data_IF_472909754932
#
_entry.id   IF_472909754932
#
_cell.length_a   1.000
_cell.length_b   1.000
_cell.length_c   1.000
_cell.angle_alpha   90.00
_cell.angle_beta   90.00
_cell.angle_gamma   90.00
#
_symmetry.space_group_name_H-M   'P 1'
#
loop_
_entity.id
_entity.type
_entity.pdbx_description
1 polymer ?
#
# COMPACT_ATOMS: atom_id res chain seq x y z
N UNK A 1 34.67 46.78 -0.38
CA UNK A 1 33.97 46.62 0.97
C UNK A 1 33.90 45.04 1.88
N UNK A 2 34.94 45.06 2.70
CA UNK A 2 35.30 44.02 3.34
C UNK A 2 34.21 43.34 4.08
N UNK A 3 34.00 41.94 4.26
CA UNK A 3 32.92 41.22 5.00
C UNK A 3 33.39 41.33 6.61
N UNK A 4 33.96 41.83 6.77
CA UNK A 4 33.87 42.30 8.38
C UNK A 4 33.74 43.61 8.53
N UNK A 5 33.41 44.52 7.67
CA UNK A 5 32.76 45.80 7.73
C UNK A 5 30.98 45.46 7.47
N UNK A 6 30.87 44.43 6.86
CA UNK A 6 29.24 44.32 6.65
C UNK A 6 28.89 43.17 8.16
N UNK A 7 29.41 42.41 8.72
CA UNK A 7 29.27 42.26 10.13
C UNK A 7 28.95 43.19 11.25
N UNK A 8 29.95 44.16 11.09
CA UNK A 8 29.91 45.18 12.24
C UNK A 8 28.77 46.20 11.94
N UNK A 9 28.39 46.33 10.68
CA UNK A 9 27.11 47.00 10.26
C UNK A 9 25.95 46.78 10.93
N UNK A 10 26.16 45.91 10.54
CA UNK A 10 24.82 44.60 10.84
C UNK A 10 24.69 44.66 12.49
N UNK A 11 25.74 44.43 13.27
CA UNK A 11 25.47 44.63 14.63
C UNK A 11 25.41 46.16 15.44
N UNK A 12 25.98 46.64 14.46
CA UNK A 12 25.47 48.42 15.19
C UNK A 12 23.89 48.51 14.34
N UNK A 13 23.58 47.95 13.67
CA UNK A 13 22.07 48.35 12.85
C UNK A 13 20.94 47.75 13.93
N UNK A 14 21.31 46.25 14.93
CA UNK A 14 20.70 45.33 15.40
C UNK A 14 20.96 46.25 17.15
N UNK A 15 21.64 46.58 16.86
CA UNK A 15 22.03 47.34 18.49
C UNK A 15 20.87 48.70 18.59
N UNK A 16 21.32 49.49 16.84
CA UNK A 16 19.93 50.44 17.19
C UNK A 16 18.56 50.52 17.59
N UNK A 17 18.02 49.19 16.82
CA UNK A 17 17.04 48.54 17.26
C UNK A 17 16.86 48.30 18.59
N UNK A 18 17.43 47.54 18.94
CA UNK A 18 17.44 47.11 20.57
C UNK A 18 17.34 48.45 21.27
N UNK A 19 18.10 49.18 21.32
CA UNK A 19 18.05 50.76 22.20
C UNK A 19 16.37 51.16 21.60
N UNK A 20 16.56 51.56 20.11
CA UNK A 20 14.68 52.24 20.07
C UNK A 20 13.97 51.72 21.08
N UNK A 21 13.63 49.94 20.85
CA UNK A 21 12.65 48.93 21.47
C UNK A 21 12.58 49.90 23.08
N UNK A 22 13.89 49.81 23.51
CA UNK A 22 13.97 49.74 24.65
C UNK A 22 13.88 51.41 25.74
N UNK A 23 14.35 52.27 24.83
CA UNK A 23 13.94 54.03 24.76
C UNK A 23 11.86 53.77 24.47
N UNK A 24 11.17 52.96 23.72
CA UNK A 24 9.66 52.83 23.19
C UNK A 24 9.14 52.42 24.71
N UNK A 25 9.91 51.22 25.22
CA UNK A 25 9.28 51.00 26.71
C UNK A 25 9.22 51.52 27.81
N UNK A 26 10.53 52.25 28.28
CA UNK A 26 10.82 53.27 28.63
C UNK A 26 9.94 54.17 29.27
N UNK A 27 9.28 54.90 27.92
CA UNK A 27 8.28 56.30 27.63
C UNK A 27 7.11 55.83 28.24
N UNK A 28 6.54 53.85 28.02
CA UNK A 28 5.37 53.62 28.03
C UNK A 28 4.13 53.45 27.30
N UNK A 29 4.91 53.49 26.19
CA UNK A 29 4.49 53.48 24.88
C UNK A 29 4.16 51.79 24.47
N UNK A 30 4.94 51.28 25.22
CA UNK A 30 4.76 49.67 24.75
C UNK A 30 4.63 48.86 26.01
N UNK A 31 3.00 47.84 25.93
CA UNK A 31 2.86 47.03 26.96
C UNK A 31 4.33 45.52 26.80
N UNK A 32 4.24 45.17 28.15
CA UNK A 32 5.08 43.53 28.19
C UNK A 32 5.05 43.14 26.97
N UNK A 33 3.58 42.62 26.54
CA UNK A 33 3.44 41.57 26.08
C UNK A 33 3.66 41.88 23.97
N UNK A 34 3.37 43.44 23.86
CA UNK A 34 4.24 44.15 22.74
C UNK A 34 5.48 43.49 22.42
N UNK A 35 6.11 43.99 23.66
CA UNK A 35 8.20 44.06 23.53
C UNK A 35 8.73 42.94 23.49
N UNK A 36 7.76 41.71 23.94
CA UNK A 36 8.14 39.80 23.41
C UNK A 36 7.50 39.97 22.38
N UNK A 37 6.30 40.15 22.10
CA UNK A 37 6.33 39.75 20.11
C UNK A 37 7.44 40.82 19.36
N UNK A 38 7.57 42.20 19.65
CA UNK A 38 8.86 42.67 18.88
C UNK A 38 9.89 42.09 18.88
N UNK A 39 10.59 41.10 20.03
CA UNK A 39 11.73 41.14 20.68
C UNK A 39 11.62 39.79 19.78
N UNK A 40 10.45 38.53 19.51
CA UNK A 40 10.64 37.30 18.69
C UNK A 40 10.49 37.90 17.07
N UNK A 41 10.35 39.02 17.07
CA UNK A 41 9.96 39.57 15.35
C UNK A 41 11.78 39.84 15.13
N UNK A 42 12.70 40.47 16.29
CA UNK A 42 13.88 40.87 15.74
C UNK A 42 14.67 39.49 16.06
N UNK A 43 14.66 38.86 16.45
CA UNK A 43 15.53 37.37 16.78
C UNK A 43 15.11 36.57 15.45
N UNK A 44 13.92 36.27 15.01
CA UNK A 44 13.66 35.86 13.58
C UNK A 44 14.32 36.40 12.16
N UNK A 45 14.31 38.10 12.47
CA UNK A 45 15.08 38.69 11.07
C UNK A 45 16.16 39.07 11.41
N UNK A 46 17.07 38.90 12.61
CA UNK A 46 18.53 38.35 13.37
C UNK A 46 19.04 37.17 12.12
N UNK A 47 17.75 36.25 12.43
CA UNK A 47 18.27 34.91 12.19
C UNK A 47 18.13 34.42 10.67
N UNK A 48 16.94 35.46 10.19
CA UNK A 48 16.75 35.44 8.46
C UNK A 48 18.08 36.48 7.88
N UNK A 49 18.68 37.79 8.43
CA UNK A 49 19.34 38.22 7.91
C UNK A 49 20.98 37.64 7.78
N UNK A 50 21.15 36.59 9.13
CA UNK A 50 22.46 36.20 9.27
C UNK A 50 22.04 34.20 8.57
N UNK A 51 21.20 33.75 8.10
CA UNK A 51 21.56 33.08 7.19
C UNK A 51 21.82 32.98 5.95
N UNK A 52 22.92 32.23 5.06
CA UNK A 52 22.87 33.04 4.17
C UNK A 52 21.81 31.93 2.82
N UNK A 53 21.53 32.57 1.96
CA UNK A 53 20.52 31.82 1.00
C UNK A 53 20.89 30.51 0.42
N UNK A 54 22.60 30.46 -0.14
CA UNK A 54 22.92 29.59 -0.63
C UNK A 54 22.37 28.07 0.89
N UNK A 55 22.82 28.85 2.22
CA UNK A 55 22.52 27.41 3.25
C UNK A 55 21.11 27.01 3.26
N UNK A 56 19.87 27.92 3.22
CA UNK A 56 18.86 27.18 3.11
C UNK A 56 18.55 26.62 2.33
N UNK A 57 19.17 26.80 0.69
CA UNK A 57 18.97 25.73 -0.26
C UNK A 57 19.68 24.30 -0.07
N UNK A 58 20.85 24.61 0.63
CA UNK A 58 21.24 23.51 1.15
C UNK A 58 21.00 22.76 2.22
N UNK A 59 20.30 23.29 3.38
CA UNK A 59 19.09 22.62 4.38
C UNK A 59 18.02 22.14 3.52
N UNK A 60 17.42 22.98 2.89
CA UNK A 60 16.16 22.08 2.10
C UNK A 60 16.69 20.96 1.66
N UNK A 61 17.99 21.11 0.72
CA UNK A 61 18.04 19.74 -0.37
C UNK A 61 18.63 19.24 0.27
N UNK A 62 18.87 19.18 1.41
CA UNK A 62 19.51 17.81 2.53
C UNK A 62 17.97 17.18 3.25
N UNK A 63 17.18 18.04 3.69
CA UNK A 63 16.25 17.67 4.13
C UNK A 63 15.33 16.61 3.65
N UNK A 64 14.88 17.43 1.98
CA UNK A 64 14.66 16.94 1.58
C UNK A 64 15.61 15.44 0.41
N UNK A 65 16.35 15.38 0.62
CA UNK A 65 17.56 14.15 0.45
C UNK A 65 17.03 13.26 1.67
N UNK A 66 17.14 13.37 2.89
CA UNK A 66 16.92 12.73 4.01
C UNK A 66 15.39 12.48 4.11
N UNK A 67 14.47 13.14 3.73
CA UNK A 67 12.94 12.58 3.64
C UNK A 67 12.64 11.43 2.81
N UNK A 68 13.04 11.93 0.95
CA UNK A 68 13.17 11.13 0.28
C UNK A 68 13.91 9.94 0.50
N UNK A 69 14.84 9.88 0.96
CA UNK A 69 16.10 9.13 1.40
C UNK A 69 15.04 7.73 2.35
N UNK A 70 14.37 8.34 3.56
CA UNK A 70 13.97 7.38 4.81
C UNK A 70 12.34 7.08 3.96
N UNK A 71 11.68 7.26 3.22
CA UNK A 71 10.11 7.64 2.66
C UNK A 71 11.04 6.14 1.48
N UNK A 72 12.16 6.24 1.06
CA UNK A 72 12.13 5.45 -0.16
C UNK A 72 12.62 4.14 0.45
N UNK A 73 13.12 4.10 1.52
CA UNK A 73 13.31 2.64 2.42
C UNK A 73 12.11 2.13 2.51
N UNK A 74 11.73 2.90 3.68
CA UNK A 74 10.38 2.24 4.01
C UNK A 74 9.26 1.81 2.47
N UNK A 75 9.30 2.31 1.56
CA UNK A 75 8.27 2.04 0.39
C UNK A 75 8.74 0.55 -0.05
N UNK A 76 10.72 1.02 -0.39
CA UNK A 76 10.81 -0.46 -1.12
C UNK A 76 10.59 -1.62 0.02
N UNK A 77 11.17 -1.42 1.05
CA UNK A 77 10.59 -2.30 2.54
C UNK A 77 9.09 -2.95 2.46
N UNK A 78 8.21 -1.92 2.45
CA UNK A 78 6.84 -2.13 2.27
C UNK A 78 6.70 -3.06 0.60
N UNK A 79 7.64 -2.17 -0.30
CA UNK A 79 6.66 -3.37 -1.83
C UNK A 79 7.42 -4.21 -2.05
N UNK A 80 8.60 -4.76 -1.49
CA UNK A 80 9.16 -6.45 -1.33
C UNK A 80 8.47 -6.69 -0.52
N UNK A 81 7.82 -6.46 0.79
CA UNK A 81 7.01 -7.35 1.80
C UNK A 81 5.66 -7.65 1.02
N UNK A 82 5.31 -6.33 0.44
CA UNK A 82 3.75 -7.00 -0.22
C UNK A 82 3.47 -7.98 -1.15
N UNK A 83 5.02 -7.89 -2.05
CA UNK A 83 5.52 -8.25 -3.22
C UNK A 83 6.12 -9.88 -2.49
N UNK A 84 6.26 -10.54 -1.46
CA UNK A 84 6.84 -11.47 -1.25
C UNK A 84 5.56 -11.84 -0.11
N UNK A 85 4.50 -11.37 0.27
CA UNK A 85 3.22 -12.17 0.95
C UNK A 85 2.39 -12.41 -0.25
N UNK A 86 2.67 -11.47 -1.24
CA UNK A 86 2.01 -11.83 -2.84
C UNK A 86 2.10 -13.27 -2.65
N UNK A 87 0.70 -14.07 -3.27
CA UNK A 87 0.88 -15.60 -3.54
C UNK A 87 1.74 -15.26 -5.05
N UNK A 88 2.34 -16.29 -5.00
CA UNK A 88 2.99 -16.26 -6.72
C UNK A 88 2.51 -17.94 -7.67
N UNK A 89 2.50 -17.68 -8.43
CA UNK A 89 2.04 -18.32 -9.66
C UNK A 89 0.36 -18.57 -9.53
N UNK A 90 -0.38 -17.67 -9.73
CA UNK A 90 -1.32 -16.95 -10.08
C UNK A 90 -1.69 -16.82 -11.67
N UNK A 91 -2.44 -16.65 -12.17
CA UNK A 91 -2.43 -16.21 -13.40
C UNK A 91 -2.31 -14.65 -13.42
N UNK A 92 -0.61 -14.40 -13.80
CA UNK A 92 -0.63 -13.35 -14.25
C UNK A 92 -1.29 -13.01 -15.32
N UNK A 93 -1.58 -11.96 -15.52
CA UNK A 93 -2.56 -11.47 -17.12
C UNK A 93 -1.71 -10.74 -18.11
N UNK A 94 -0.49 -11.57 -18.29
CA UNK A 94 0.25 -11.37 -18.62
C UNK A 94 1.06 -9.82 -19.01
N UNK A 95 0.94 -9.40 -18.00
CA UNK A 95 1.20 -7.18 -18.22
C UNK A 95 2.53 -7.40 -17.93
N UNK A 96 2.86 -7.39 -19.17
CA UNK A 96 4.23 -6.47 -19.15
C UNK A 96 4.68 -5.19 -18.40
N UNK A 97 5.84 -5.52 -17.79
CA UNK A 97 6.39 -4.88 -16.85
C UNK A 97 6.13 -3.47 -17.34
N UNK A 98 5.33 -2.45 -16.50
CA UNK A 98 5.15 -1.12 -16.16
C UNK A 98 6.27 -0.59 -16.40
N UNK A 99 6.09 0.71 -17.27
CA UNK A 99 6.60 1.30 -18.03
C UNK A 99 6.77 2.92 -17.29
N UNK A 100 5.51 2.80 -16.45
CA UNK A 100 5.61 4.35 -15.82
C UNK A 100 4.41 4.39 -14.70
N UNK A 101 4.55 5.10 -13.63
CA UNK A 101 3.51 5.41 -12.62
C UNK A 101 2.01 5.70 -13.14
N UNK A 102 1.81 6.18 -14.49
CA UNK A 102 0.84 6.56 -14.76
C UNK A 102 0.30 4.98 -15.12
N UNK A 103 1.20 4.41 -15.42
CA UNK A 103 0.66 2.56 -16.03
C UNK A 103 -0.07 2.02 -14.70
N UNK A 104 1.07 1.98 -13.79
CA UNK A 104 0.82 0.90 -12.40
C UNK A 104 -0.65 1.44 -11.63
N UNK A 105 -0.54 3.25 -11.94
CA UNK A 105 -2.39 3.29 -11.79
C UNK A 105 -3.06 3.29 -12.24
N UNK A 106 -3.22 2.97 -13.38
CA UNK A 106 -4.24 2.23 -14.49
C UNK A 106 -4.69 1.16 -14.41
N UNK A 107 -3.46 0.25 -13.85
CA UNK A 107 -3.45 -0.75 -14.02
C UNK A 107 -4.16 -1.61 -12.34
N UNK A 108 -3.95 -0.69 -11.73
CA UNK A 108 -4.31 -0.90 -10.17
C UNK A 108 -5.56 -0.76 -10.15
N UNK A 109 -6.46 0.51 -10.83
CA UNK A 109 -7.17 0.93 -10.91
C UNK A 109 -8.82 -0.19 -11.58
N UNK A 110 -8.24 -0.18 -12.74
CA UNK A 110 -8.81 -1.41 -13.26
C UNK A 110 -8.91 -3.02 -12.33
N UNK A 111 -7.74 -2.70 -11.85
CA UNK A 111 -7.85 -4.44 -11.11
C UNK A 111 -8.98 -4.10 -9.81
N UNK A 112 -9.11 -2.90 -8.77
CA UNK A 112 -9.88 -2.54 -7.94
C UNK A 112 -11.31 -2.87 -8.64
N UNK A 113 -11.67 -2.14 -9.95
CA UNK A 113 -13.16 -2.28 -11.24
C UNK A 113 -13.71 -3.54 -10.99
N UNK A 114 -12.44 -4.51 -11.37
CA UNK A 114 -12.58 -5.85 -11.29
C UNK A 114 -12.75 -6.82 -9.87
N UNK A 115 -12.50 -6.46 -9.01
CA UNK A 115 -12.85 -6.74 -7.78
C UNK A 115 -14.03 -6.49 -6.80
N UNK A 116 -14.21 -5.37 -7.42
CA UNK A 116 -15.83 -4.83 -7.31
C UNK A 116 -17.25 -5.04 -7.90
N UNK A 117 -16.69 -6.04 -9.03
CA UNK A 117 -17.88 -6.45 -9.96
C UNK A 117 -17.87 -7.45 -10.06
N UNK A 118 -16.82 -8.45 -9.62
CA UNK A 118 -16.99 -10.18 -9.18
C UNK A 118 -16.36 -10.41 -7.76
N UNK A 119 -15.46 -10.27 -7.10
CA UNK A 119 -14.91 -10.85 -6.02
C UNK A 119 -16.00 -10.25 -4.81
N UNK A 120 -16.21 -9.30 -4.81
CA UNK A 120 -16.39 -8.43 -3.47
C UNK A 120 -17.81 -8.05 -3.86
N UNK A 121 -18.47 -8.44 -5.12
CA UNK A 121 -19.88 -8.24 -5.53
C UNK A 121 -20.57 -9.22 -4.30
N UNK A 122 -21.84 -8.81 -4.04
CA UNK A 122 -22.83 -9.28 -2.98
C UNK A 122 -24.21 -9.80 -4.22
N UNK A 123 -23.90 -11.36 -4.05
CA UNK A 123 -24.66 -11.68 -4.70
C UNK A 123 -26.76 -11.59 -3.97
N UNK A 124 -27.20 -10.80 -4.78
CA UNK A 124 -28.79 -10.26 -4.50
C UNK A 124 -29.72 -11.10 -5.00
N UNK A 125 -30.15 -12.26 -4.82
CA UNK A 125 -31.09 -13.03 -5.38
C UNK A 125 -30.26 -13.63 -6.89
N UNK A 126 -30.52 -13.35 -8.13
CA UNK A 126 -30.02 -14.01 -8.88
C UNK A 126 -28.85 -12.33 -9.89
N UNK A 127 -29.25 -11.42 -9.08
CA UNK A 127 -28.64 -10.36 -9.56
C UNK A 127 -27.29 -9.96 -8.23
N UNK A 128 -25.52 -9.99 -9.67
CA UNK A 128 -24.58 -9.43 -8.85
C UNK A 128 -24.68 -7.88 -8.35
N UNK A 129 -24.89 -7.26 -7.39
CA UNK A 129 -24.53 -5.69 -7.27
C UNK A 129 -23.33 -4.87 -7.24
N UNK A 130 -22.77 -4.27 -8.63
CA UNK A 130 -21.50 -3.76 -7.88
C UNK A 130 -21.33 -3.27 -6.58
N UNK A 131 -20.10 -3.09 -6.08
CA UNK A 131 -19.61 -2.55 -4.84
C UNK A 131 -18.66 -1.48 -5.13
N UNK A 132 -18.39 -0.37 -4.42
CA UNK A 132 -17.41 0.38 -4.90
C UNK A 132 -16.36 0.02 -3.97
N UNK A 133 -15.24 -0.25 -4.54
CA UNK A 133 -14.28 -0.61 -3.73
C UNK A 133 -13.04 0.64 -3.52
N UNK A 134 -12.60 0.86 -2.51
CA UNK A 134 -11.34 1.72 -2.23
C UNK A 134 -10.27 1.17 -1.28
N UNK A 135 -8.62 1.16 -1.59
CA UNK A 135 -8.09 0.86 -0.86
C UNK A 135 -7.99 0.96 0.59
N UNK A 136 -8.77 2.26 1.08
CA UNK A 136 -9.37 2.55 2.31
C UNK A 136 -10.28 1.52 2.85
N UNK A 137 -11.50 1.11 2.00
CA UNK A 137 -12.01 0.00 2.42
C UNK A 137 -11.60 -1.57 2.52
N UNK A 138 -10.68 -1.69 1.97
CA UNK A 138 -10.01 -3.07 1.58
C UNK A 138 -9.22 -2.90 3.02
N UNK A 139 -8.19 -2.06 3.43
CA UNK A 139 -7.94 -1.74 4.45
C UNK A 139 -8.69 -2.01 6.00
N UNK A 140 -9.77 -1.42 5.97
CA UNK A 140 -10.49 -1.74 7.21
C UNK A 140 -11.26 -2.80 7.31
N UNK A 141 -11.31 -3.16 5.87
CA UNK A 141 -12.20 -4.79 6.02
C UNK A 141 -11.60 -5.87 6.10
N UNK A 142 -9.61 -5.79 6.44
CA UNK A 142 -8.71 -6.09 6.70
C UNK A 142 -8.69 -7.42 5.56
N UNK A 143 -8.77 -6.65 4.69
CA UNK A 143 -8.24 -7.30 3.25
C UNK A 143 -6.76 -7.16 2.06
N UNK A 144 -6.46 -6.68 2.51
CA UNK A 144 -5.22 -5.44 2.60
C UNK A 144 -4.18 -5.33 3.85
N UNK A 145 -2.86 -5.72 3.80
CA UNK A 145 -2.22 -5.53 4.99
C UNK A 145 -1.35 -4.30 4.73
N UNK A 146 -0.96 -3.47 6.21
CA UNK A 146 -0.44 -2.18 5.70
C UNK A 146 0.37 -2.00 4.55
N UNK A 147 1.48 -3.04 4.63
CA UNK A 147 2.53 -2.78 3.41
C UNK A 147 1.82 -2.75 2.16
N UNK A 148 1.11 -3.30 1.64
CA UNK A 148 0.15 -3.17 0.71
C UNK A 148 -0.73 -2.20 0.79
N UNK A 149 -0.93 -1.85 1.46
CA UNK A 149 -1.70 -0.66 1.59
C UNK A 149 -0.79 0.38 1.35
N UNK A 150 0.35 0.60 1.55
CA UNK A 150 1.33 1.81 1.35
C UNK A 150 1.44 1.76 -0.04
N UNK A 151 2.07 0.65 -0.15
CA UNK A 151 2.20 0.56 -2.07
C UNK A 151 1.03 1.03 -2.92
N UNK A 152 -0.09 0.75 -2.71
CA UNK A 152 -1.08 0.97 -3.38
C UNK A 152 -1.16 2.44 -3.43
N UNK A 153 -1.30 3.01 -1.90
CA UNK A 153 -1.27 3.89 -2.16
C UNK A 153 -0.61 5.51 -2.76
N UNK A 154 0.41 4.65 -2.75
CA UNK A 154 1.70 5.44 -3.19
C UNK A 154 1.36 5.28 -4.69
N UNK A 155 1.52 4.33 -5.26
CA UNK A 155 0.68 4.42 -6.87
C UNK A 155 -0.19 4.94 -7.00
N UNK A 156 -1.08 5.30 -6.30
CA UNK A 156 -2.31 6.11 -6.34
C UNK A 156 -2.30 7.76 -6.28
N UNK A 157 -1.13 8.17 -5.39
CA UNK A 157 -0.84 9.07 -5.24
C UNK A 157 0.46 9.97 -5.91
N UNK A 158 1.06 9.10 -6.34
CA UNK A 158 1.98 9.52 -6.57
C UNK A 158 2.41 10.44 -8.05
N UNK A 159 2.66 11.21 -8.13
CA UNK A 159 2.16 12.09 -9.42
C UNK A 159 3.34 11.52 -10.56
N UNK A 160 2.91 11.94 -11.54
CA UNK A 160 4.18 11.75 -13.09
C UNK A 160 5.67 12.57 -12.58
N UNK A 161 5.28 13.69 -12.16
CA UNK A 161 6.26 14.87 -12.01
C UNK A 161 7.30 14.77 -10.70
N UNK A 162 6.64 13.82 -9.40
CA UNK A 162 7.40 13.52 -8.52
C UNK A 162 7.72 11.99 -9.25
N UNK A 163 7.29 11.21 -9.63
CA UNK A 163 7.79 10.43 -9.49
C UNK A 163 9.25 10.58 -10.79
N UNK A 164 9.23 11.51 -11.59
CA UNK A 164 10.29 11.88 -12.19
C UNK A 164 11.43 12.55 -11.54
N UNK A 165 10.57 13.08 -10.76
CA UNK A 165 11.86 13.78 -9.44
C UNK A 165 12.63 12.47 -8.79
N UNK A 166 12.59 11.26 -8.45
CA UNK A 166 12.80 10.30 -7.38
C UNK A 166 14.25 9.65 -8.16
N UNK A 167 14.95 9.18 -7.51
CA UNK A 167 16.66 8.68 -7.57
C UNK A 167 15.95 7.36 -8.88
N UNK A 168 17.00 7.36 -10.06
CA UNK A 168 16.74 5.95 -11.02
C UNK A 168 16.71 4.75 -10.37
N UNK A 169 17.40 4.50 -9.17
CA UNK A 169 16.98 3.66 -8.47
C UNK A 169 16.06 3.20 -7.79
N UNK A 170 15.59 4.32 -7.45
CA UNK A 170 13.83 4.28 -6.13
C UNK A 170 13.25 4.13 -7.62
N UNK A 171 13.05 4.48 -8.63
CA UNK A 171 11.89 4.69 -9.81
C UNK A 171 11.71 3.05 -10.15
N UNK A 172 13.38 2.65 -10.34
CA UNK A 172 13.14 0.89 -10.53
C UNK A 172 12.06 -0.12 -9.77
N UNK A 173 12.97 0.55 -8.38
CA UNK A 173 12.30 -0.55 -7.14
C UNK A 173 10.71 -0.12 -7.08
N UNK A 174 10.33 1.04 -7.49
CA UNK A 174 9.17 1.27 -7.09
C UNK A 174 7.85 0.89 -8.87
N UNK A 175 8.65 0.58 -9.53
CA UNK A 175 8.11 0.12 -11.04
C UNK A 175 7.63 -1.54 -10.83
N UNK A 176 9.24 -1.99 -10.51
CA UNK A 176 9.16 -3.76 -10.16
C UNK A 176 8.53 -4.02 -9.13
N UNK A 177 8.61 -3.44 -8.07
CA UNK A 177 7.84 -3.96 -6.77
C UNK A 177 6.19 -3.81 -6.97
N UNK A 178 5.96 -2.52 -7.27
CA UNK A 178 4.46 -1.99 -7.75
C UNK A 178 3.55 -3.05 -8.38
N UNK A 179 4.54 -3.07 -9.49
CA UNK A 179 4.04 -4.19 -10.67
C UNK A 179 4.03 -5.25 -10.37
N UNK A 180 4.97 -6.11 -9.50
CA UNK A 180 4.71 -7.20 -8.62
C UNK A 180 3.39 -7.41 -7.68
N UNK A 181 3.68 -6.34 -6.81
CA UNK A 181 2.16 -6.21 -6.12
C UNK A 181 0.86 -5.60 -7.21
N UNK A 182 0.88 -5.03 -8.27
CA UNK A 182 -0.17 -5.07 -8.77
C UNK A 182 -0.69 -6.55 -9.50
N UNK A 183 0.21 -7.11 -10.19
CA UNK A 183 0.55 -8.33 -10.91
C UNK A 183 -0.69 -9.29 -9.75
N UNK A 184 -0.58 -9.43 -9.02
CA UNK A 184 -0.83 -10.44 -7.62
C UNK A 184 -2.12 -9.85 -6.31
N UNK A 185 -2.52 -8.36 -6.91
CA UNK A 185 -3.24 -7.50 -6.17
C UNK A 185 -4.65 -8.24 -5.90
N UNK A 186 -5.21 -9.06 -6.83
CA UNK A 186 -6.56 -9.32 -6.96
C UNK A 186 -6.57 -11.13 -6.14
N UNK A 187 -5.61 -11.33 -6.56
CA UNK A 187 -5.15 -12.84 -5.77
C UNK A 187 -5.11 -12.40 -4.18
N UNK A 188 -4.69 -11.37 -3.79
CA UNK A 188 -4.59 -11.31 -2.60
C UNK A 188 -5.67 -11.11 -1.42
N UNK A 189 -6.19 -10.29 -2.46
CA UNK A 189 -7.53 -9.75 -1.69
C UNK A 189 -8.58 -10.77 -1.98
N UNK A 190 -8.72 -11.82 -3.35
CA UNK A 190 -9.15 -12.84 -3.26
C UNK A 190 -9.01 -14.03 -1.60
N UNK A 191 -7.63 -14.48 -1.39
CA UNK A 191 -7.08 -15.45 -0.85
C UNK A 191 -7.70 -14.65 0.38
N UNK A 192 -7.82 -13.33 1.06
CA UNK A 192 -8.06 -12.72 2.43
C UNK A 192 -9.76 -12.68 2.61
N UNK A 193 -10.03 -12.58 1.16
CA UNK A 193 -11.55 -12.76 1.14
C UNK A 193 -12.36 -14.31 1.32
N UNK A 194 -11.66 -15.40 1.08
CA UNK A 194 -11.60 -16.37 1.44
C UNK A 194 -11.62 -17.21 2.31
N UNK A 195 -10.53 -16.72 3.20
CA UNK A 195 -10.42 -17.26 4.60
C UNK A 195 -11.25 -16.24 5.83
N UNK A 196 -11.55 -14.85 5.17
CA UNK A 196 -13.21 -14.50 6.10
C UNK A 196 -13.95 -15.40 5.84
N UNK A 197 -14.51 -15.78 4.72
CA UNK A 197 -16.03 -16.34 4.70
C UNK A 197 -15.92 -17.84 4.83
N UNK A 198 -14.45 -18.56 4.77
CA UNK A 198 -14.49 -19.79 5.42
C UNK A 198 -14.31 -19.16 6.92
N UNK A 199 -13.75 -18.68 7.60
CA UNK A 199 -13.92 -18.52 8.99
C UNK A 199 -15.32 -17.96 9.74
N UNK A 200 -16.39 -17.72 8.96
CA UNK A 200 -17.64 -17.15 9.26
C UNK A 200 -18.59 -18.69 9.26
N UNK A 201 -18.64 -19.19 8.20
CA UNK A 201 -19.02 -20.40 7.82
C UNK A 201 -18.39 -21.24 8.62
N UNK A 202 -17.43 -21.85 8.53
CA UNK A 202 -16.79 -22.88 9.29
C UNK A 202 -16.04 -23.23 10.19
N UNK A 203 -15.62 -22.10 10.81
CA UNK A 203 -15.02 -21.49 12.00
C UNK A 203 -13.92 -21.42 11.75
N UNK A 204 -12.72 -21.22 12.94
CA UNK A 204 -11.51 -21.19 12.83
C UNK A 204 -10.65 -22.07 11.57
N UNK A 205 -9.86 -20.77 10.51
CA UNK A 205 -8.84 -21.07 9.53
C UNK A 205 -7.34 -20.87 10.17
N UNK A 206 -6.79 -22.02 9.54
CA UNK A 206 -5.13 -21.89 10.39
C UNK A 206 -4.80 -21.82 8.68
N UNK A 207 -3.77 -20.93 8.41
CA UNK A 207 -2.71 -20.77 7.27
C UNK A 207 -2.09 -21.76 7.65
N UNK A 208 -1.58 -22.27 6.58
CA UNK A 208 -0.41 -23.23 6.51
C UNK A 208 0.27 -22.57 5.60
N UNK A 209 1.28 -22.20 5.97
CA UNK A 209 2.76 -22.19 4.64
C UNK A 209 3.08 -23.20 4.62
N UNK A 210 3.27 -23.86 2.68
CA UNK A 210 4.26 -25.37 2.43
C UNK A 210 5.51 -24.70 1.77
N UNK A 211 6.48 -25.32 2.26
CA UNK A 211 7.82 -25.10 1.69
C UNK A 211 8.08 -24.81 0.04
N UNK A 212 7.05 -25.54 -0.65
CA UNK A 212 7.29 -25.49 -1.98
C UNK A 212 5.70 -24.95 -2.72
N UNK A 213 5.28 -24.22 -1.75
CA UNK A 213 3.97 -23.49 -2.14
C UNK A 213 3.74 -22.04 -2.47
N UNK A 214 4.08 -21.57 -3.44
CA UNK A 214 4.08 -19.75 -3.51
C UNK A 214 2.94 -19.52 -3.04
N UNK A 215 2.07 -19.56 -2.12
CA UNK A 215 1.16 -19.05 -0.99
C UNK A 215 0.74 -20.08 0.40
N UNK A 216 -0.14 -19.81 1.00
CA UNK A 216 -0.40 -20.02 2.42
C UNK A 216 -1.74 -20.73 1.70
N UNK A 217 -1.73 -22.03 2.19
CA UNK A 217 -3.06 -22.55 1.99
C UNK A 217 -3.99 -22.53 3.25
N UNK A 218 -5.61 -22.55 2.94
CA UNK A 218 -6.30 -22.32 4.63
C UNK A 218 -6.57 -23.35 4.76
N UNK A 219 -6.60 -24.12 6.10
CA UNK A 219 -6.89 -25.24 6.24
C UNK A 219 -8.10 -25.05 7.90
N UNK A 220 -9.30 -25.47 7.18
CA UNK A 220 -10.23 -25.33 8.09
C UNK A 220 -10.65 -26.93 9.08
N UNK A 221 -10.33 -26.65 10.47
CA UNK A 221 -10.62 -27.75 11.20
C UNK A 221 -12.14 -27.63 11.62
N UNK A 222 -13.09 -27.96 11.42
CA UNK A 222 -14.15 -28.47 11.93
C UNK A 222 -14.42 -29.62 12.04
N UNK A 223 -15.88 -29.89 12.32
CA UNK A 223 -16.53 -31.26 13.08
C UNK A 223 -16.28 -32.39 11.77
N UNK A 224 -16.32 -32.32 10.85
CA UNK A 224 -15.72 -33.18 9.34
C UNK A 224 -14.91 -33.46 9.38
N UNK A 225 -14.03 -32.95 9.94
CA UNK A 225 -11.95 -33.40 10.10
C UNK A 225 -11.18 -31.90 9.35
N UNK A 226 -10.06 -32.17 9.15
CA UNK A 226 -9.64 -31.03 8.81
C UNK A 226 -9.32 -31.53 7.05
N UNK A 227 -9.75 -30.06 6.86
CA UNK A 227 -10.10 -29.92 5.07
C UNK A 227 -9.23 -28.64 4.95
N UNK A 228 -8.77 -29.06 3.62
CA UNK A 228 -7.38 -27.90 2.74
C UNK A 228 -8.13 -27.26 1.84
N UNK A 229 -8.58 -26.07 1.83
CA UNK A 229 -8.56 -25.14 0.70
C UNK A 229 -7.63 -23.83 0.55
N UNK A 230 -7.46 -24.48 -0.84
CA UNK A 230 -6.63 -24.10 -1.89
C UNK A 230 -7.23 -22.73 -2.77
N UNK A 231 -7.17 -21.35 -2.39
CA UNK A 231 -7.76 -20.00 -3.07
C UNK A 231 -6.81 -19.61 -3.99
N UNK A 232 -7.29 -19.91 -5.22
CA UNK A 232 -6.73 -19.84 -6.72
C UNK A 232 -7.64 -18.55 -7.22
N UNK A 233 -6.94 -17.78 -7.34
CA UNK A 233 -7.63 -16.60 -8.77
C UNK A 233 -6.95 -16.90 -9.98
N UNK A 234 -7.68 -18.12 -10.59
CA UNK A 234 -8.06 -18.26 -11.65
C UNK A 234 -9.19 -18.70 -12.79
N UNK A 235 -9.67 -18.87 -14.12
CA UNK A 235 -10.80 -19.26 -14.26
C UNK A 235 -11.14 -20.83 -13.84
N UNK A 236 -11.90 -21.39 -13.43
CA UNK A 236 -11.68 -22.84 -13.11
C UNK A 236 -11.53 -23.85 -14.34
N UNK A 237 -11.56 -23.50 -15.72
CA UNK A 237 -10.80 -24.41 -16.48
C UNK A 237 -9.73 -24.31 -16.94
N UNK A 238 -8.78 -23.25 -16.69
CA UNK A 238 -7.60 -22.33 -16.31
C UNK A 238 -6.68 -23.94 -15.81
N UNK A 239 -5.28 -24.00 -16.87
CA UNK A 239 -4.29 -24.72 -16.60
C UNK A 239 -3.31 -24.67 -15.38
N UNK A 240 -3.76 -23.42 -14.70
CA UNK A 240 -3.33 -23.35 -13.17
C UNK A 240 -3.77 -23.95 -12.31
N UNK A 241 -5.08 -23.68 -12.61
CA UNK A 241 -6.32 -24.59 -11.65
C UNK A 241 -6.49 -25.91 -11.70
N UNK A 242 -5.79 -26.75 -12.58
CA UNK A 242 -5.99 -28.45 -13.28
C UNK A 242 -4.61 -28.51 -12.29
N UNK A 243 -3.16 -27.49 -12.44
CA UNK A 243 -1.74 -27.87 -11.80
C UNK A 243 -2.20 -27.59 -10.30
N UNK A 244 -2.84 -26.97 -9.42
CA UNK A 244 -2.78 -26.70 -8.41
C UNK A 244 -3.50 -28.21 -7.56
N UNK A 245 -4.95 -28.63 -8.24
CA UNK A 245 -5.66 -29.99 -8.59
C UNK A 245 -4.68 -31.20 -8.47
N UNK A 246 -3.82 -31.20 -9.03
CA UNK A 246 -2.60 -32.09 -9.65
C UNK A 246 -2.00 -32.22 -8.00
N UNK A 247 -1.49 -30.82 -7.98
CA UNK A 247 -0.48 -30.60 -6.63
C UNK A 247 -1.13 -30.96 -5.18
N UNK A 248 -2.54 -30.98 -5.08
CA UNK A 248 -2.89 -31.06 -3.85
C UNK A 248 -3.46 -32.33 -3.77
N UNK A 249 -3.71 -33.26 -5.08
CA UNK A 249 -4.34 -35.10 -5.21
C UNK A 249 -2.85 -35.48 -4.41
N UNK A 250 -2.01 -35.83 -4.30
CA UNK A 250 -1.09 -36.26 -3.74
C UNK A 250 -0.55 -36.13 -1.97
N UNK A 251 -1.58 -34.86 -1.56
CA UNK A 251 -1.35 -34.66 -0.26
C UNK A 251 -2.09 -35.22 0.86
N UNK A 252 -1.92 -35.63 2.04
CA UNK A 252 -2.59 -36.27 3.07
C UNK A 252 -3.65 -35.58 3.18
N UNK A 253 -5.06 -36.00 3.71
CA UNK A 253 -6.32 -35.64 3.81
C UNK A 253 -7.09 -35.13 2.68
N UNK A 254 -8.50 -34.03 3.54
CA UNK A 254 -9.06 -33.52 2.17
C UNK A 254 -8.52 -32.32 1.45
N UNK A 255 -8.40 -31.84 0.15
CA UNK A 255 -8.66 -30.60 -0.51
C UNK A 255 -9.57 -30.29 -1.07
N UNK A 256 -9.78 -29.04 -1.15
CA UNK A 256 -10.77 -28.49 -2.48
C UNK A 256 -10.24 -26.83 -2.57
N UNK A 257 -10.13 -27.18 -4.00
CA UNK A 257 -9.60 -25.67 -4.92
C UNK A 257 -10.45 -24.84 -4.88
N UNK A 258 -10.12 -23.54 -4.32
CA UNK A 258 -11.36 -22.53 -4.57
C UNK A 258 -11.04 -21.31 -5.59
N UNK A 259 -12.04 -20.86 -6.33
CA UNK A 259 -11.87 -20.39 -7.52
C UNK A 259 -12.76 -18.75 -7.60
N UNK A 260 -12.65 -17.61 -8.33
CA UNK A 260 -13.63 -16.73 -7.92
C UNK A 260 -14.63 -16.70 -8.59
N UNK A 261 -15.19 -17.32 -8.95
CA UNK A 261 -16.03 -17.65 -9.56
C UNK A 261 -17.46 -17.87 -8.74
N UNK A 262 -18.50 -16.63 -9.23
CA UNK A 262 -19.86 -16.76 -8.55
C UNK A 262 -20.80 -18.24 -9.59
N UNK A 263 -20.70 -18.46 -10.53
CA UNK A 263 -21.90 -19.65 -10.83
C UNK A 263 -21.61 -20.52 -10.18
N UNK A 264 -22.09 -21.66 -10.08
CA UNK A 264 -22.04 -22.81 -9.60
C UNK A 264 -20.80 -24.41 -10.48
N UNK A 265 -20.01 -24.74 -9.32
CA UNK A 265 -19.38 -25.21 -10.19
C UNK A 265 -19.95 -26.80 -10.79
N UNK A 266 -19.32 -26.86 -11.74
CA UNK A 266 -19.61 -28.55 -11.69
C UNK A 266 -19.56 -29.96 -11.23
N UNK A 267 -20.06 -30.56 -11.11
CA UNK A 267 -19.56 -32.07 -10.16
C UNK A 267 -18.77 -32.14 -10.43
N UNK A 268 -17.72 -32.70 -9.49
CA UNK A 268 -16.27 -33.34 -9.83
C UNK A 268 -16.40 -33.97 -10.48
N UNK A 269 -15.48 -35.17 -11.63
CA UNK A 269 -15.40 -36.04 -12.54
C UNK A 269 -14.80 -37.09 -11.38
N UNK A 270 -15.10 -38.07 -11.22
CA UNK A 270 -14.35 -39.44 -9.94
C UNK A 270 -12.76 -39.51 -9.45
N UNK A 271 -12.42 -39.22 -8.93
CA UNK A 271 -11.30 -39.12 -8.49
C UNK A 271 -10.71 -37.69 -8.75
N UNK A 272 -10.96 -37.25 -8.98
CA UNK A 272 -10.33 -35.36 -8.79
C UNK A 272 -10.85 -34.67 -7.56
N UNK A 273 -9.40 -33.63 -7.34
CA UNK A 273 -9.92 -32.67 -6.41
C UNK A 273 -10.82 -31.97 -6.77
N UNK A 274 -12.01 -31.72 -5.73
CA UNK A 274 -12.76 -30.57 -6.08
C UNK A 274 -12.69 -29.55 -5.95
N UNK A 275 -13.33 -28.86 -7.78
CA UNK A 275 -13.22 -27.47 -7.56
C UNK A 275 -14.43 -26.71 -7.17
N UNK A 276 -14.05 -25.87 -5.83
CA UNK A 276 -15.63 -24.72 -5.48
C UNK A 276 -15.55 -23.74 -5.95
N UNK A 277 -16.48 -23.06 -6.68
CA UNK A 277 -16.74 -21.95 -6.96
C UNK A 277 -17.02 -20.49 -5.44
N UNK A 278 -16.48 -19.77 -5.71
CA UNK A 278 -16.64 -18.84 -4.41
C UNK A 278 -18.08 -18.59 -4.28
N UNK A 279 -19.29 -18.40 -5.51
CA UNK A 279 -20.43 -18.46 -5.14
C UNK A 279 -20.89 -19.33 -4.58
N UNK A 280 -20.18 -21.08 -4.44
CA UNK A 280 -20.80 -21.53 -3.74
C UNK A 280 -20.39 -22.14 -2.47
N UNK A 281 -19.64 -20.90 -1.87
CA UNK A 281 -19.21 -20.72 -0.56
C UNK A 281 -20.26 -19.90 -0.08
N UNK A 282 -20.23 -18.44 -0.69
CA UNK A 282 -21.09 -17.73 -0.59
C UNK A 282 -22.87 -18.15 -0.18
N UNK A 283 -23.21 -19.20 -1.07
CA UNK A 283 -24.72 -19.97 -0.70
C UNK A 283 -24.85 -20.77 0.52
N UNK A 284 -23.86 -21.17 0.82
CA UNK A 284 -23.84 -21.94 2.17
C UNK A 284 -24.94 -23.27 2.03
N UNK A 285 -23.72 -24.47 1.63
CA UNK A 285 -23.96 -25.99 1.71
C UNK A 285 -24.55 -26.16 3.19
#
# INVERSE_FOLDING_TARGET
MTPDQRLRRGRVAVLVVLVALFVLYLVGLLTVAQLLTLFVFAIVAVLVMTVRPAQVRALLGRVEQVSAGGVSIELAAAGAKAAAAAPTGMEDDGDDDATSIVELRFRLERKLADLAAGVLSEPVGDVVVPTHVTIGGLVRDHLLGSAEATVADTILTTSENEFRSYAETQREALLRDGGRFVATFRAAVFHERAAQVLARQLGGVERVRRDDAAGEDLVVTGTGGRVRWVPVFADAGSDLVRDQQRRVAVLPGRSVVLVPALTPSPPPADGQVPVRTFGDLLRGT
#
